data_IF_780914291277
#
_entry.id   IF_780914291277
#
_cell.length_a   1.000
_cell.length_b   1.000
_cell.length_c   1.000
_cell.angle_alpha   90.00
_cell.angle_beta   90.00
_cell.angle_gamma   90.00
#
_symmetry.space_group_name_H-M   'P 1'
#
loop_
_entity.id
_entity.type
_entity.pdbx_description
1 polymer ?
#
# COMPACT_ATOMS: atom_id res chain seq x y z
N UNK A 1 24.27 -13.36 6.27
CA UNK A 1 22.73 -13.68 6.40
C UNK A 1 21.98 -12.69 5.84
N UNK A 2 21.42 -12.79 4.52
CA UNK A 2 20.59 -11.55 4.03
C UNK A 2 18.99 -11.67 4.44
N UNK A 3 18.55 -12.83 4.56
CA UNK A 3 17.18 -12.98 4.78
C UNK A 3 16.87 -12.81 6.21
N UNK A 4 17.42 -12.50 7.36
CA UNK A 4 16.50 -11.84 8.11
C UNK A 4 16.79 -10.49 8.55
N UNK A 5 17.54 -10.14 7.85
CA UNK A 5 17.40 -8.11 7.56
C UNK A 5 15.72 -7.79 6.40
N UNK A 6 15.83 -8.75 5.47
CA UNK A 6 14.57 -8.28 4.52
C UNK A 6 13.34 -8.63 5.33
N UNK A 7 13.14 -9.38 5.79
CA UNK A 7 12.34 -9.81 7.14
C UNK A 7 11.88 -8.79 8.08
N UNK A 8 13.03 -8.56 8.46
CA UNK A 8 12.20 -7.02 9.70
C UNK A 8 11.90 -6.20 9.19
N UNK A 9 12.70 -5.64 7.86
CA UNK A 9 12.17 -4.56 6.61
C UNK A 9 10.60 -4.41 6.50
N UNK A 10 10.51 -5.45 5.97
CA UNK A 10 8.86 -6.22 6.06
C UNK A 10 8.23 -6.07 6.93
N UNK A 11 8.55 -6.13 8.45
CA UNK A 11 7.28 -6.38 9.68
C UNK A 11 7.11 -4.80 9.54
N UNK A 12 8.52 -4.31 10.07
CA UNK A 12 8.12 -2.80 10.00
C UNK A 12 7.66 -1.67 8.90
N UNK A 13 7.40 -1.95 7.75
CA UNK A 13 6.71 -1.11 6.26
C UNK A 13 5.04 -1.50 6.63
N UNK A 14 4.60 -3.29 7.34
CA UNK A 14 3.64 -3.36 7.61
C UNK A 14 3.28 -2.59 9.00
N UNK A 15 3.96 -2.14 9.74
CA UNK A 15 3.36 -1.73 10.95
C UNK A 15 3.58 -0.64 10.63
N UNK A 16 4.19 0.10 9.84
CA UNK A 16 3.60 1.89 10.12
C UNK A 16 2.71 2.23 8.80
N UNK A 17 1.98 1.26 8.07
CA UNK A 17 1.41 0.94 7.07
C UNK A 17 0.08 1.19 7.99
N UNK A 18 -0.15 0.02 8.95
CA UNK A 18 -0.92 -0.37 9.89
C UNK A 18 -1.36 1.74 10.89
N UNK A 19 -0.35 1.72 11.24
CA UNK A 19 -0.17 2.99 12.21
C UNK A 19 -1.05 3.64 11.35
N UNK A 20 -0.65 4.57 10.02
CA UNK A 20 -0.86 5.20 8.99
C UNK A 20 -2.98 5.43 9.03
N UNK A 21 -2.88 4.14 8.04
CA UNK A 21 -4.56 3.68 8.41
C UNK A 21 -5.23 3.86 10.02
N UNK A 22 -4.67 3.59 10.63
CA UNK A 22 -5.90 3.84 12.03
C UNK A 22 -5.15 4.97 12.15
N UNK A 23 -4.36 5.87 12.41
CA UNK A 23 -4.23 7.40 11.79
C UNK A 23 -5.37 8.38 11.51
N UNK A 24 -5.69 7.82 10.35
CA UNK A 24 -6.07 8.15 8.78
C UNK A 24 -7.68 8.83 9.66
N UNK A 25 -8.52 7.57 10.14
CA UNK A 25 -9.12 7.62 10.69
C UNK A 25 -9.70 8.31 12.14
N UNK A 26 -8.83 8.71 12.92
CA UNK A 26 -8.72 9.75 13.88
C UNK A 26 -8.39 11.38 13.32
N UNK A 27 -8.00 11.18 12.22
CA UNK A 27 -8.26 12.83 11.59
C UNK A 27 -9.12 12.89 10.71
N UNK A 28 -10.16 12.06 10.41
CA UNK A 28 -11.61 12.02 9.53
C UNK A 28 -12.00 13.77 9.95
N UNK A 29 -12.14 14.08 11.34
CA UNK A 29 -12.85 15.41 11.86
C UNK A 29 -12.47 16.76 11.35
N UNK A 30 -11.43 16.27 11.21
CA UNK A 30 -10.57 18.10 10.33
C UNK A 30 -9.95 17.78 9.30
N UNK A 31 -9.89 16.80 8.63
CA UNK A 31 -9.56 16.40 6.84
C UNK A 31 -10.16 15.31 6.31
N UNK A 32 -10.41 16.01 5.12
CA UNK A 32 -11.37 14.84 4.39
C UNK A 32 -10.03 14.16 3.66
N UNK A 33 -10.84 12.91 3.10
CA UNK A 33 -9.79 12.29 2.66
C UNK A 33 -8.59 12.29 1.22
N UNK A 34 -9.16 13.28 0.53
CA UNK A 34 -8.42 14.01 -0.49
C UNK A 34 -7.68 14.91 -0.29
N UNK A 35 -7.90 15.97 1.15
CA UNK A 35 -6.51 16.20 1.75
C UNK A 35 -5.78 15.55 2.18
N UNK A 36 -5.97 14.61 2.74
CA UNK A 36 -4.86 13.39 3.75
C UNK A 36 -4.19 13.19 2.59
N UNK A 37 -4.68 12.58 1.38
CA UNK A 37 -3.90 11.81 -0.03
C UNK A 37 -3.08 13.03 -0.30
N UNK A 38 -3.52 14.08 -0.27
CA UNK A 38 -2.85 15.75 -1.22
C UNK A 38 -1.05 15.58 -0.31
N UNK A 39 -2.05 15.76 1.31
CA UNK A 39 -0.60 15.88 1.99
C UNK A 39 0.46 14.73 2.14
N UNK A 40 0.13 13.67 2.10
CA UNK A 40 0.80 12.40 1.69
C UNK A 40 1.42 12.27 0.64
N UNK A 41 1.17 12.98 -0.20
CA UNK A 41 2.45 13.14 -1.72
C UNK A 41 2.77 14.09 -1.53
N UNK A 42 2.45 15.50 -1.19
CA UNK A 42 3.01 16.62 -0.93
C UNK A 42 4.28 16.06 0.02
N UNK A 43 4.29 15.13 0.50
CA UNK A 43 5.51 15.13 2.00
C UNK A 43 6.47 14.19 1.01
N UNK A 44 5.97 12.93 0.23
CA UNK A 44 6.56 12.40 -0.57
C UNK A 44 7.60 12.69 -1.45
N UNK A 45 6.70 13.88 -2.21
CA UNK A 45 7.46 14.68 -3.37
C UNK A 45 8.56 15.27 -2.98
N UNK A 46 8.46 16.21 -1.32
CA UNK A 46 9.45 16.57 -0.68
C UNK A 46 10.81 15.91 -0.30
N UNK A 47 10.31 15.13 0.00
CA UNK A 47 11.10 13.84 0.27
C UNK A 47 12.01 13.18 -0.91
N UNK A 48 11.08 12.97 -1.98
CA UNK A 48 11.92 12.91 -2.88
C UNK A 48 12.89 13.67 -3.83
N UNK A 49 12.55 14.72 -3.57
CA UNK A 49 13.48 16.17 -4.31
C UNK A 49 14.72 16.24 -3.66
N UNK A 50 14.29 16.45 -1.89
CA UNK A 50 15.61 16.24 -1.39
C UNK A 50 16.51 15.07 -1.12
N UNK A 51 15.91 13.74 -1.97
CA UNK A 51 16.42 12.63 -1.90
C UNK A 51 17.60 12.60 -3.05
N UNK A 52 16.81 13.00 -3.94
CA UNK A 52 17.28 13.38 -5.46
C UNK A 52 18.61 14.54 -5.25
N UNK A 53 18.15 15.71 -4.42
CA UNK A 53 19.70 16.56 -4.11
C UNK A 53 20.55 16.30 -3.97
N UNK A 54 20.11 15.24 -2.60
CA UNK A 54 21.53 14.73 -1.75
C UNK A 54 22.59 13.64 -2.70
N UNK A 55 21.60 13.00 -3.54
CA UNK A 55 22.33 12.48 -4.70
C UNK A 55 23.37 13.08 -5.34
N UNK A 56 22.97 13.81 -6.09
CA UNK A 56 23.24 14.72 -6.76
C UNK A 56 24.92 15.41 -6.48
N UNK A 57 24.76 15.88 -4.94
CA UNK A 57 25.78 16.63 -3.95
C UNK A 57 26.97 15.50 -3.58
N UNK A 58 26.47 14.35 -3.35
CA UNK A 58 27.11 13.52 -2.89
C UNK A 58 27.22 12.13 -3.84
N UNK A 59 28.01 12.16 -5.16
CA UNK A 59 27.88 10.89 -5.81
C UNK A 59 28.10 9.79 -5.31
N UNK A 60 27.28 8.51 -4.70
CA UNK A 60 27.32 7.35 -4.01
C UNK A 60 28.30 6.60 -5.07
N UNK A 61 29.05 5.57 -4.77
CA UNK A 61 29.79 4.43 -5.21
C UNK A 61 28.77 3.51 -5.59
N UNK A 62 27.67 3.54 -4.94
CA UNK A 62 26.77 2.71 -4.52
C UNK A 62 25.77 2.81 -5.67
N UNK A 63 25.39 3.31 -6.45
CA UNK A 63 25.07 3.87 -7.61
C UNK A 63 24.86 3.10 -8.82
N UNK A 64 26.31 2.78 -8.95
CA UNK A 64 26.65 1.72 -10.17
C UNK A 64 26.20 0.49 -9.73
N UNK A 65 25.58 -0.08 -8.58
CA UNK A 65 25.18 -1.17 -8.26
C UNK A 65 23.82 -1.64 -9.32
N UNK A 66 23.86 -2.52 -9.99
CA UNK A 66 22.94 -2.66 -10.73
C UNK A 66 21.19 -2.73 -10.06
N UNK A 67 21.26 -3.05 -9.06
CA UNK A 67 20.29 -2.90 -7.88
C UNK A 67 19.60 -1.19 -7.59
N UNK A 68 20.75 -0.20 -7.56
CA UNK A 68 20.38 0.84 -7.24
C UNK A 68 19.77 1.54 -8.56
N UNK A 69 20.13 1.06 -9.56
CA UNK A 69 20.08 1.80 -10.91
C UNK A 69 18.24 1.95 -11.28
N UNK A 70 18.12 1.39 -10.62
CA UNK A 70 16.11 1.04 -11.03
C UNK A 70 15.31 2.36 -9.84
N UNK A 71 16.20 2.73 -8.54
CA UNK A 71 16.00 3.69 -7.93
C UNK A 71 16.18 4.87 -8.29
N UNK A 72 17.32 5.16 -8.64
CA UNK A 72 18.11 6.33 -8.63
C UNK A 72 18.66 6.87 -10.33
N UNK A 73 18.34 5.93 -11.03
CA UNK A 73 18.48 6.14 -12.35
C UNK A 73 17.71 7.52 -13.33
N UNK A 74 18.37 8.00 -14.17
CA UNK A 74 17.75 9.00 -14.86
C UNK A 74 16.36 8.52 -15.47
N UNK A 75 15.79 9.04 -15.48
CA UNK A 75 14.33 8.87 -16.08
C UNK A 75 14.55 9.27 -17.67
N UNK A 76 14.34 8.91 -18.67
CA UNK A 76 14.58 9.72 -19.64
C UNK A 76 12.89 10.13 -20.15
N UNK A 77 12.94 11.24 -20.33
CA UNK A 77 11.14 11.28 -20.54
C UNK A 77 11.31 11.73 -22.05
N UNK A 78 11.98 11.05 -22.94
CA UNK A 78 11.91 11.45 -24.55
C UNK A 78 10.83 10.65 -25.28
N UNK A 79 10.45 9.67 -24.51
CA UNK A 79 9.21 8.85 -24.60
C UNK A 79 7.51 9.52 -24.41
N UNK A 80 6.88 9.41 -25.16
CA UNK A 80 5.24 10.24 -24.97
C UNK A 80 4.43 9.35 -24.23
N UNK A 81 5.21 7.97 -24.48
CA UNK A 81 4.15 6.79 -23.95
C UNK A 81 4.65 6.91 -22.74
N UNK A 82 5.72 7.10 -22.02
CA UNK A 82 6.56 7.16 -20.56
C UNK A 82 5.22 8.51 -20.22
N UNK A 83 5.02 9.34 -20.74
CA UNK A 83 4.29 10.25 -20.18
C UNK A 83 2.93 10.00 -19.60
N UNK A 84 2.47 9.41 -20.84
CA UNK A 84 1.00 9.10 -20.88
C UNK A 84 0.81 8.06 -19.54
N UNK A 85 1.99 6.80 -19.04
CA UNK A 85 2.03 6.12 -18.52
C UNK A 85 1.97 6.42 -17.25
N UNK A 86 2.90 7.39 -17.09
CA UNK A 86 2.81 8.14 -15.34
C UNK A 86 1.66 8.98 -15.36
N UNK A 87 1.09 9.60 -16.24
CA UNK A 87 -0.54 10.49 -16.14
C UNK A 87 -1.56 9.36 -15.68
N UNK A 88 -1.42 8.40 -16.46
CA UNK A 88 -2.28 7.23 -16.04
C UNK A 88 -2.44 6.82 -14.76
N UNK A 89 -0.87 6.34 -14.57
CA UNK A 89 -1.01 6.05 -13.33
C UNK A 89 -1.07 7.10 -12.18
N UNK A 90 -0.69 8.22 -12.13
CA UNK A 90 -0.56 9.07 -11.39
C UNK A 90 -2.80 9.64 -11.16
N UNK A 91 -3.48 9.41 -11.84
CA UNK A 91 -4.93 9.45 -11.51
C UNK A 91 -5.18 8.44 -11.01
N UNK A 92 -4.97 7.08 -11.59
CA UNK A 92 -6.12 6.15 -11.23
C UNK A 92 -4.79 5.69 -9.17
N UNK A 93 -3.69 5.62 -9.35
CA UNK A 93 -3.08 6.03 -7.75
C UNK A 93 -3.35 6.97 -6.64
N UNK A 94 -4.08 8.18 -7.63
CA UNK A 94 -4.53 9.01 -6.25
C UNK A 94 -5.76 9.18 -6.43
N UNK A 95 -6.99 8.40 -6.82
CA UNK A 95 -8.48 8.00 -6.81
C UNK A 95 -8.66 6.66 -6.24
N UNK A 96 -7.32 5.74 -6.16
CA UNK A 96 -7.58 4.71 -5.34
C UNK A 96 -6.80 4.73 -4.11
N UNK A 97 -5.81 5.95 -3.84
CA UNK A 97 -5.49 5.96 -2.43
C UNK A 97 -6.50 6.69 -1.76
N UNK A 98 -7.24 7.92 -2.35
CA UNK A 98 -7.98 8.76 -1.53
C UNK A 98 -9.49 7.67 -1.21
N UNK A 99 -9.86 6.64 -2.41
CA UNK A 99 -10.85 6.09 -1.41
C UNK A 99 -10.20 5.11 -0.85
N UNK A 100 -9.53 5.04 -0.51
CA UNK A 100 -8.45 3.68 0.46
C UNK A 100 -8.92 4.54 1.65
N UNK A 101 -8.25 5.70 1.88
CA UNK A 101 -8.11 6.70 3.18
C UNK A 101 -9.72 6.63 3.18
N UNK A 102 -10.65 6.93 2.53
CA UNK A 102 -12.20 7.09 2.86
C UNK A 102 -12.66 5.96 3.47
N UNK A 103 -12.65 4.86 2.84
CA UNK A 103 -13.17 3.47 3.25
C UNK A 103 -12.33 3.18 4.94
N UNK A 104 -10.82 4.12 5.21
CA UNK A 104 -10.57 3.61 6.89
C UNK A 104 -11.21 4.57 7.75
N UNK A 105 -11.19 5.93 6.50
CA UNK A 105 -11.87 7.25 7.69
C UNK A 105 -13.64 6.88 8.05
N UNK A 106 -13.97 5.80 7.77
CA UNK A 106 -15.56 5.53 7.54
C UNK A 106 -15.44 4.15 7.97
N UNK A 107 -15.22 3.26 8.13
CA UNK A 107 -15.15 1.94 8.17
C UNK A 107 -14.34 1.63 9.41
N UNK A 108 -13.97 0.67 10.02
CA UNK A 108 -13.64 0.01 11.04
C UNK A 108 -11.92 -0.36 10.52
N UNK A 109 -10.64 -0.07 11.07
CA UNK A 109 -9.41 -0.11 10.31
C UNK A 109 -9.38 -2.09 9.99
N UNK A 110 -10.04 -2.65 11.30
CA UNK A 110 -9.99 -3.85 11.75
C UNK A 110 -10.50 -5.05 10.18
N UNK A 111 -11.86 -4.12 9.97
CA UNK A 111 -13.12 -4.60 9.04
C UNK A 111 -12.06 -4.53 8.04
N UNK A 112 -11.31 -2.92 7.59
CA UNK A 112 -11.19 -2.86 5.91
C UNK A 112 -9.78 -3.22 5.81
N UNK A 113 -8.78 -4.04 6.69
CA UNK A 113 -7.66 -4.70 6.65
C UNK A 113 -7.73 -5.68 5.66
N UNK A 114 -9.32 -7.00 6.36
CA UNK A 114 -9.36 -8.00 5.67
C UNK A 114 -9.75 -7.72 3.95
N UNK A 115 -10.41 -6.32 3.79
CA UNK A 115 -11.04 -6.08 2.37
C UNK A 115 -9.51 -5.80 1.26
N UNK A 116 -8.34 -5.67 1.32
CA UNK A 116 -7.43 -5.41 0.76
C UNK A 116 -6.79 -6.79 0.64
N UNK A 117 -7.01 -7.62 1.19
CA UNK A 117 -6.72 -8.72 0.45
C UNK A 117 -7.15 -9.21 -1.15
N UNK A 118 -8.06 -8.53 -1.71
CA UNK A 118 -8.81 -8.29 -2.89
C UNK A 118 -7.57 -8.02 -3.99
N UNK A 119 -6.40 -7.24 -3.22
CA UNK A 119 -5.13 -6.64 -4.22
C UNK A 119 -4.72 -7.47 -4.56
N UNK A 120 -4.39 -8.79 -3.58
CA UNK A 120 -3.57 -9.89 -3.76
C UNK A 120 -3.54 -11.04 -4.85
N UNK A 121 -5.23 -10.85 -5.23
CA UNK A 121 -5.61 -11.96 -6.20
C UNK A 121 -5.50 -10.70 -7.33
N UNK A 122 -6.13 -9.58 -7.52
CA UNK A 122 -5.93 -8.83 -8.66
C UNK A 122 -4.39 -8.38 -8.58
N UNK A 123 -3.54 -8.27 -7.85
CA UNK A 123 -2.11 -8.38 -8.11
C UNK A 123 -1.27 -9.78 -9.30
N UNK A 124 -2.30 -11.09 -8.70
CA UNK A 124 -2.01 -12.40 -9.38
C UNK A 124 -2.48 -12.07 -10.55
N UNK A 125 -3.70 -11.56 -10.63
CA UNK A 125 -4.47 -11.94 -12.24
C UNK A 125 -4.06 -11.07 -13.27
N UNK A 126 -2.81 -9.82 -12.82
CA UNK A 126 -2.47 -9.09 -13.74
C UNK A 126 -0.70 -9.31 -13.44
N UNK A 127 -0.29 -10.43 -13.02
CA UNK A 127 0.70 -11.11 -13.02
C UNK A 127 0.63 -11.55 -14.20
N UNK A 128 -0.44 -12.31 -14.04
CA UNK A 128 -0.82 -13.88 -15.32
C UNK A 128 -1.15 -13.19 -16.64
N UNK A 129 -2.09 -11.99 -16.81
CA UNK A 129 -2.41 -11.19 -17.91
C UNK A 129 -1.11 -10.71 -18.51
N UNK A 130 -0.23 -9.67 -18.20
CA UNK A 130 0.91 -8.84 -18.58
C UNK A 130 1.66 -9.18 -18.30
N UNK A 131 2.31 -10.19 -17.46
CA UNK A 131 3.67 -10.76 -17.14
C UNK A 131 4.30 -12.55 -18.05
N UNK A 132 2.95 -12.95 -18.12
CA UNK A 132 2.56 -14.38 -18.17
C UNK A 132 3.31 -15.22 -16.80
N UNK A 133 3.26 -14.33 -15.50
CA UNK A 133 3.80 -15.39 -14.73
C UNK A 133 2.77 -15.68 -13.81
N UNK A 134 3.37 -16.91 -13.39
CA UNK A 134 2.35 -18.03 -12.60
C UNK A 134 2.72 -18.26 -11.23
N UNK A 135 2.34 -18.22 -10.30
CA UNK A 135 2.66 -18.14 -9.37
C UNK A 135 3.28 -19.79 -8.63
N UNK A 136 4.51 -20.24 -8.26
CA UNK A 136 4.64 -21.33 -7.72
C UNK A 136 3.66 -22.20 -6.74
N UNK A 137 3.39 -23.46 -6.47
CA UNK A 137 2.62 -24.06 -5.36
C UNK A 137 2.85 -23.73 -4.27
N UNK A 138 4.00 -22.83 -3.83
CA UNK A 138 4.20 -22.47 -2.17
C UNK A 138 3.74 -21.36 -2.13
N UNK A 139 3.78 -20.84 -3.38
CA UNK A 139 3.09 -18.61 -3.47
C UNK A 139 1.36 -19.29 -3.16
N UNK A 140 0.94 -20.05 -4.26
CA UNK A 140 -0.37 -20.22 -4.10
C UNK A 140 -0.98 -20.82 -3.03
N UNK A 141 0.10 -21.73 -1.72
CA UNK A 141 -0.49 -22.20 -0.82
C UNK A 141 -0.69 -20.75 0.33
N UNK A 142 0.63 -20.29 0.22
CA UNK A 142 0.92 -19.09 1.23
C UNK A 142 -0.52 -17.96 0.80
N UNK A 143 -1.00 -17.41 -0.61
CA UNK A 143 -2.28 -16.99 -1.07
C UNK A 143 -3.15 -17.26 -0.26
N UNK A 144 -3.88 -18.63 -0.40
CA UNK A 144 -4.97 -19.31 0.39
C UNK A 144 -4.62 -18.90 1.37
N UNK A 145 -3.95 -19.38 2.54
CA UNK A 145 -3.70 -19.26 3.81
C UNK A 145 -4.09 -17.84 4.55
N UNK A 146 -2.94 -16.85 3.59
CA UNK A 146 -3.72 -15.58 3.83
C UNK A 146 -5.05 -14.96 3.61
N UNK A 147 -5.57 -15.47 2.50
CA UNK A 147 -7.38 -15.13 2.51
C UNK A 147 -7.67 -15.57 3.63
N UNK A 148 -7.36 -16.99 3.68
CA UNK A 148 -8.27 -17.80 5.17
C UNK A 148 -8.41 -17.06 5.99
N UNK A 149 -7.03 -16.65 6.13
CA UNK A 149 -7.26 -16.18 7.56
C UNK A 149 -8.16 -14.62 7.97
N UNK A 150 -7.79 -13.92 6.60
CA UNK A 150 -8.35 -12.56 7.00
C UNK A 150 -9.67 -12.70 6.64
N UNK A 151 -10.41 -13.60 5.98
CA UNK A 151 -11.54 -14.24 5.94
C UNK A 151 -12.27 -14.35 7.44
N UNK A 152 -11.75 -15.56 8.39
CA UNK A 152 -11.24 -15.50 9.55
C UNK A 152 -11.56 -14.89 10.63
N UNK A 153 -10.84 -13.68 10.20
CA UNK A 153 -10.87 -12.57 11.12
C UNK A 153 -11.87 -11.63 10.90
N UNK A 154 -12.31 -11.34 9.81
CA UNK A 154 -13.07 -10.66 9.06
C UNK A 154 -14.45 -10.95 9.90
N UNK A 155 -15.12 -12.58 9.71
CA UNK A 155 -16.13 -13.20 10.37
C UNK A 155 -16.34 -13.08 11.97
N UNK A 156 -14.85 -13.42 12.35
CA UNK A 156 -15.24 -12.98 14.30
C UNK A 156 -15.12 -11.58 14.36
N UNK A 157 -14.81 -10.92 13.49
CA UNK A 157 -15.24 -9.38 14.34
C UNK A 157 -16.87 -8.67 13.36
N UNK A 158 -17.50 -9.32 12.61
CA UNK A 158 -18.61 -9.37 12.03
C UNK A 158 -19.58 -9.60 13.20
N UNK A 159 -19.57 -11.06 13.85
CA UNK A 159 -20.13 -11.43 14.88
C UNK A 159 -19.74 -11.06 16.34
N UNK A 160 -19.23 -10.44 16.51
CA UNK A 160 -18.45 -9.51 17.65
C UNK A 160 -19.44 -8.32 17.78
N UNK A 161 -19.36 -7.19 16.49
CA UNK A 161 -19.95 -6.01 16.59
C UNK A 161 -21.62 -6.45 16.56
N UNK A 162 -22.07 -7.45 16.21
CA UNK A 162 -23.54 -7.90 15.99
C UNK A 162 -23.75 -8.24 17.28
N UNK A 163 -22.96 -9.16 18.18
CA UNK A 163 -23.36 -9.06 20.03
C UNK A 163 -23.35 -7.77 20.74
N UNK A 164 -21.97 -6.70 20.42
CA UNK A 164 -22.52 -5.82 20.88
C UNK A 164 -23.34 -4.52 20.48
N UNK A 165 -23.93 -4.63 19.32
CA UNK A 165 -24.97 -4.11 19.11
C UNK A 165 -26.33 -4.62 19.69
N UNK A 166 -26.32 -5.72 19.74
CA UNK A 166 -27.51 -5.88 20.34
C UNK A 166 -27.83 -5.85 22.37
N UNK A 167 -26.59 -5.54 22.61
CA UNK A 167 -26.24 -5.50 23.98
C UNK A 167 -26.68 -3.54 24.30
N UNK A 168 -26.35 -2.92 23.65
CA UNK A 168 -27.44 -1.45 23.38
C UNK A 168 -28.50 -1.22 22.93
N UNK A 169 -29.11 -2.60 22.35
CA UNK A 169 -30.41 -2.28 21.98
C UNK A 169 -31.88 -2.67 23.06
N UNK A 170 -31.33 -3.25 24.46
CA UNK A 170 -32.14 -3.93 25.27
C UNK A 170 -31.63 -2.66 26.45
N UNK A 171 -31.30 -1.42 26.83
CA UNK A 171 -31.66 -0.30 27.69
C UNK A 171 -32.46 0.73 26.90
#
# INVERSE_FOLDING_TARGET
>A
TPKTSSAASDVYKRQSYAVAMVISKYTKENENAFLQAFQQYSVSLLLSVITYTIILMFPLDMIDKEEWRFIFGSIKFDNYDILISIAILSIFGTLGMTSLIHAYQVGSPITNGPTEYVLLILAIMNGYFFFGNIPDYLSLAGIILIILGGWALFFREHKRNKMAGKNFGSL
#
